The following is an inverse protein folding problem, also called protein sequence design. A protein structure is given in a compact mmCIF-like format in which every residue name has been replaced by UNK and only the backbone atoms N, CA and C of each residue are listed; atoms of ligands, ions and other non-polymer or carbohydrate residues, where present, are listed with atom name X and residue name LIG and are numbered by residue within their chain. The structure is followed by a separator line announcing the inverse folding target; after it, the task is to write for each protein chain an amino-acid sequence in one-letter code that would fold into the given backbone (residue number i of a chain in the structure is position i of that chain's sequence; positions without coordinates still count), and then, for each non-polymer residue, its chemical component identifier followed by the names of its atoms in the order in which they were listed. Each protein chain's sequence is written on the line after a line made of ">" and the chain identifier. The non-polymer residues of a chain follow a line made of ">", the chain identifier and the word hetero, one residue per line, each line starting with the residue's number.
data_IF_898498339738
#
_entry.id   IF_898498339738
#
_cell.length_a   1.000
_cell.length_b   1.000
_cell.length_c   1.000
_cell.angle_alpha   90.00
_cell.angle_beta   90.00
_cell.angle_gamma   90.00
#
_symmetry.space_group_name_H-M   'P 1'
#
loop_
_entity.id
_entity.type
_entity.pdbx_description
1 polymer ?
#
# COMPACT_ATOMS: atom_id res chain seq x y z
N UNK A 1 -15.60 19.64 0.03
CA UNK A 1 -16.40 20.68 -0.11
C UNK A 1 -16.15 21.90 -0.91
N UNK A 2 -17.26 22.34 -1.16
CA UNK A 2 -17.11 23.59 -2.06
C UNK A 2 -16.90 24.54 -1.70
N UNK A 3 -16.00 25.28 -1.83
CA UNK A 3 -15.84 26.42 -1.08
C UNK A 3 -17.02 27.74 -1.40
N UNK A 4 -17.53 27.50 -2.11
CA UNK A 4 -19.04 28.03 -2.72
C UNK A 4 -20.08 27.68 -1.86
N UNK A 5 -20.16 26.58 -0.58
CA UNK A 5 -21.29 26.52 -0.06
C UNK A 5 -21.89 28.14 0.84
N UNK A 6 -22.55 28.05 0.54
CA UNK A 6 -23.74 29.65 1.27
C UNK A 6 -24.80 29.39 1.76
N UNK A 7 -25.02 29.39 2.71
CA UNK A 7 -26.39 29.28 3.32
C UNK A 7 -27.36 29.58 2.71
N UNK A 8 -28.39 28.77 2.65
CA UNK A 8 -30.05 29.54 2.03
C UNK A 8 -30.42 30.76 3.02
N UNK A 9 -31.03 31.79 1.66
CA UNK A 9 -31.32 33.09 2.51
C UNK A 9 -32.15 32.87 3.53
N UNK A 10 -33.22 31.78 3.34
CA UNK A 10 -34.67 31.78 4.54
C UNK A 10 -34.01 31.18 5.64
N UNK A 11 -33.39 31.35 5.74
CA UNK A 11 -32.20 30.56 7.37
C UNK A 11 -32.17 31.93 8.36
N UNK A 12 -32.74 32.95 8.00
CA UNK A 12 -32.72 34.28 9.22
C UNK A 12 -31.59 34.72 8.94
N UNK A 13 -30.81 35.24 10.60
CA UNK A 13 -29.32 35.89 10.88
C UNK A 13 -28.71 35.18 10.26
N UNK A 14 -28.22 33.74 9.74
CA UNK A 14 -27.17 33.15 9.05
C UNK A 14 -27.50 32.55 7.71
N UNK A 15 -28.52 33.23 7.03
CA UNK A 15 -28.78 33.11 5.62
C UNK A 15 -27.75 34.17 5.07
N UNK A 16 -27.44 33.11 3.86
CA UNK A 16 -26.48 34.37 2.57
C UNK A 16 -24.71 33.96 3.52
N UNK A 17 -24.79 33.54 4.66
CA UNK A 17 -22.85 33.08 5.21
C UNK A 17 -22.74 32.00 4.53
N UNK A 18 -20.93 32.27 4.13
CA UNK A 18 -20.21 32.06 3.65
C UNK A 18 -19.59 30.61 4.01
N UNK A 19 -20.35 29.62 4.61
CA UNK A 19 -19.96 28.23 5.25
C UNK A 19 -19.02 27.73 4.61
N UNK A 20 -18.94 27.35 3.25
CA UNK A 20 -17.53 26.63 2.82
C UNK A 20 -16.36 27.67 3.13
N UNK A 21 -16.18 28.81 2.78
CA UNK A 21 -14.96 29.15 3.45
C UNK A 21 -14.96 29.39 5.04
N UNK A 22 -15.73 29.66 5.94
CA UNK A 22 -15.82 29.58 7.39
C UNK A 22 -15.59 28.20 7.54
N UNK A 23 -15.81 27.25 6.88
CA UNK A 23 -15.16 25.83 7.43
C UNK A 23 -13.56 25.45 6.81
N UNK A 24 -13.28 26.33 5.35
CA UNK A 24 -12.07 26.09 5.12
C UNK A 24 -10.80 26.64 6.12
N UNK A 25 -11.80 27.93 6.94
CA UNK A 25 -11.00 28.37 7.77
C UNK A 25 -10.59 27.81 9.32
N UNK A 26 -11.44 26.94 10.28
CA UNK A 26 -11.53 26.14 10.74
C UNK A 26 -10.68 25.08 10.42
N UNK A 27 -10.78 24.59 9.31
CA UNK A 27 -9.73 23.50 9.15
C UNK A 27 -8.22 23.95 9.27
N UNK A 28 -8.08 25.08 8.57
CA UNK A 28 -6.79 25.83 8.24
C UNK A 28 -6.23 26.26 9.83
N UNK A 29 -7.36 26.76 10.42
CA UNK A 29 -6.25 26.91 12.44
C UNK A 29 -6.43 25.51 12.69
N UNK A 30 -7.03 24.58 12.82
CA UNK A 30 -6.82 23.29 13.35
C UNK A 30 -5.83 22.78 12.97
N UNK A 31 -5.29 22.94 11.76
CA UNK A 31 -3.81 22.34 11.02
C UNK A 31 -2.82 23.14 11.66
N UNK A 32 -2.89 23.89 12.03
CA UNK A 32 -1.75 25.08 12.63
C UNK A 32 -1.74 24.88 13.93
N UNK A 33 -3.06 24.22 14.48
CA UNK A 33 -2.89 23.79 15.87
C UNK A 33 -2.89 25.34 16.53
N UNK A 34 -4.26 26.43 15.96
CA UNK A 34 -4.23 27.62 16.59
C UNK A 34 -5.52 27.72 17.15
N UNK A 35 -6.68 26.81 17.08
CA UNK A 35 -8.09 26.59 17.48
C UNK A 35 -7.91 25.80 18.60
N UNK A 36 -8.94 26.82 19.46
CA UNK A 36 -9.34 26.52 20.36
C UNK A 36 -9.71 25.00 20.87
N UNK A 37 -9.15 24.62 22.14
CA UNK A 37 -9.30 23.05 22.11
C UNK A 37 -11.14 22.57 22.25
N UNK A 38 -11.75 24.21 23.13
CA UNK A 38 -12.94 23.91 23.33
C UNK A 38 -13.98 23.69 21.97
N UNK A 39 -13.50 24.79 21.36
CA UNK A 39 -14.04 25.05 19.92
C UNK A 39 -14.26 23.77 19.03
N UNK A 40 -12.61 23.21 19.09
CA UNK A 40 -12.36 21.56 18.27
C UNK A 40 -13.70 20.83 18.82
N UNK A 41 -13.81 20.35 20.02
CA UNK A 41 -14.75 19.33 20.84
C UNK A 41 -16.14 19.73 20.33
N UNK A 42 -16.78 21.02 20.19
CA UNK A 42 -17.86 21.28 19.61
C UNK A 42 -18.29 21.08 18.29
N UNK A 43 -16.90 21.70 17.43
CA UNK A 43 -17.16 21.41 15.90
C UNK A 43 -17.14 19.55 15.55
N UNK A 44 -16.47 19.07 16.41
CA UNK A 44 -16.10 17.58 16.51
C UNK A 44 -17.83 16.55 16.86
N UNK A 45 -18.73 17.61 17.70
CA UNK A 45 -19.45 16.88 18.22
C UNK A 45 -20.70 17.01 17.31
N UNK A 46 -20.53 18.13 15.97
CA UNK A 46 -21.46 18.61 15.12
C UNK A 46 -21.09 17.67 13.76
N UNK A 47 -20.02 16.70 13.77
CA UNK A 47 -19.24 15.90 12.73
C UNK A 47 -18.67 16.71 11.82
N UNK A 48 -17.65 17.83 12.33
CA UNK A 48 -16.50 18.48 11.41
C UNK A 48 -15.60 17.42 10.84
N UNK A 49 -15.14 17.03 9.75
CA UNK A 49 -14.19 16.79 8.90
C UNK A 49 -13.20 17.41 8.91
N UNK A 50 -11.83 17.14 9.54
CA UNK A 50 -11.05 18.23 9.54
C UNK A 50 -9.99 18.00 8.02
N UNK A 51 -9.72 17.13 7.87
CA UNK A 51 -8.94 16.33 6.38
C UNK A 51 -10.02 15.32 5.59
N UNK A 52 -10.27 15.57 4.38
CA UNK A 52 -11.04 14.99 3.83
C UNK A 52 -10.07 13.36 3.13
N UNK A 53 -9.10 13.79 3.31
CA UNK A 53 -7.51 12.36 2.87
C UNK A 53 -7.53 11.74 4.73
N UNK A 54 -7.72 12.77 5.39
CA UNK A 54 -7.83 10.98 6.90
C UNK A 54 -9.03 10.71 6.69
N UNK A 55 -10.29 11.54 6.40
CA UNK A 55 -11.40 11.00 6.69
C UNK A 55 -11.98 9.85 5.49
N UNK A 56 -11.07 9.86 4.07
CA UNK A 56 -10.96 9.04 2.55
C UNK A 56 -10.29 7.45 3.26
N UNK A 57 -8.93 7.92 3.83
CA UNK A 57 -8.27 7.06 4.35
C UNK A 57 -8.58 5.82 5.25
N UNK A 58 -9.62 6.82 6.36
CA UNK A 58 -10.33 5.78 7.62
C UNK A 58 -10.88 4.84 7.13
N UNK A 59 -11.76 5.55 6.40
CA UNK A 59 -13.22 4.74 5.19
C UNK A 59 -12.72 3.49 4.48
N UNK A 60 -11.45 3.71 3.48
CA UNK A 60 -10.92 2.98 2.95
C UNK A 60 -10.15 1.45 4.03
N UNK A 61 -9.61 1.63 5.23
CA UNK A 61 -9.19 0.95 6.00
C UNK A 61 -10.34 -0.13 6.55
N UNK A 62 -11.55 0.65 6.93
CA UNK A 62 -12.46 0.59 7.55
C UNK A 62 -13.72 -1.09 6.43
N UNK A 63 -13.14 -0.34 5.32
CA UNK A 63 -13.66 -1.28 4.40
C UNK A 63 -12.51 -2.86 4.00
N UNK A 64 -11.42 -1.96 4.20
CA UNK A 64 -10.68 -2.94 3.66
C UNK A 64 -10.55 -4.16 5.09
N UNK A 65 -10.97 -3.77 6.14
CA UNK A 65 -10.85 -4.99 7.10
C UNK A 65 -12.08 -5.41 7.00
N UNK A 66 -13.53 -5.19 6.68
CA UNK A 66 -14.75 -5.86 5.98
C UNK A 66 -14.13 -6.93 5.04
N UNK A 67 -13.63 -6.41 4.05
CA UNK A 67 -13.44 -7.56 3.14
C UNK A 67 -12.55 -8.17 3.39
N UNK A 68 -11.33 -8.09 3.83
CA UNK A 68 -10.69 -8.97 4.26
C UNK A 68 -11.00 -9.95 5.51
N UNK A 69 -11.81 -9.61 6.46
CA UNK A 69 -12.67 -10.58 7.49
C UNK A 69 -13.87 -11.54 6.45
N UNK A 70 -14.53 -11.04 5.33
CA UNK A 70 -15.16 -11.74 4.41
C UNK A 70 -14.10 -12.67 3.44
N UNK A 71 -13.06 -12.41 3.37
CA UNK A 71 -12.47 -13.15 2.08
C UNK A 71 -11.11 -13.98 2.36
N UNK A 72 -10.31 -13.83 4.07
CA UNK A 72 -9.61 -14.37 4.69
C UNK A 72 -8.24 -14.12 4.46
N UNK A 73 -8.10 -12.85 3.58
CA UNK A 73 -7.17 -11.94 3.10
C UNK A 73 -7.43 -10.50 2.66
N UNK A 74 -6.57 -9.56 2.37
CA UNK A 74 -6.88 -8.38 1.95
C UNK A 74 -5.92 -7.82 0.57
N UNK A 75 -6.68 -9.10 -0.64
CA UNK A 75 -6.31 -9.01 -1.85
C UNK A 75 -6.96 -8.91 -3.02
N UNK A 76 -7.85 -7.58 -2.70
CA UNK A 76 -8.65 -7.32 -3.87
C UNK A 76 -8.40 -7.27 -5.03
N UNK A 77 -8.77 -8.10 -5.88
CA UNK A 77 -8.75 -7.70 -7.72
C UNK A 77 -8.99 -6.50 -7.66
N UNK A 78 -8.11 -5.49 -8.83
CA UNK A 78 -8.48 -4.11 -9.46
C UNK A 78 -9.71 -3.30 -9.43
N UNK A 79 -10.69 -4.30 -10.38
CA UNK A 79 -11.94 -4.09 -10.47
C UNK A 79 -13.17 -4.32 -8.80
N UNK A 80 -12.09 -4.70 -7.73
CA UNK A 80 -12.91 -4.85 -7.06
C UNK A 80 -14.02 -3.82 -6.30
N UNK A 81 -15.18 -3.64 -6.29
CA UNK A 81 -16.06 -3.02 -5.10
C UNK A 81 -16.63 -3.28 -4.06
N UNK A 82 -16.43 -2.83 -2.61
CA UNK A 82 -16.92 -3.19 -1.43
C UNK A 82 -17.62 -2.08 -0.85
N UNK A 83 -18.95 -3.10 -0.01
CA UNK A 83 -19.38 -1.77 0.41
C UNK A 83 -19.87 -0.49 -0.47
N UNK A 84 -19.79 -0.38 -1.77
CA UNK A 84 -19.89 0.77 -2.16
C UNK A 84 -18.50 1.24 -2.60
N UNK A 85 -17.59 1.16 -2.01
CA UNK A 85 -16.03 1.90 -2.43
C UNK A 85 -15.36 1.11 -2.95
N UNK A 86 -14.56 1.53 -3.89
CA UNK A 86 -13.75 1.03 -4.95
C UNK A 86 -12.55 0.65 -4.52
N UNK A 87 -12.42 -0.40 -3.63
CA UNK A 87 -11.69 -1.24 -2.93
C UNK A 87 -10.20 -1.82 -3.63
N UNK A 88 -10.63 -2.20 -4.55
CA UNK A 88 -9.55 -2.82 -5.81
C UNK A 88 -8.17 -1.59 -5.96
N UNK A 89 -9.22 -0.49 -6.64
CA UNK A 89 -8.17 0.71 -6.82
C UNK A 89 -7.58 1.50 -5.93
N UNK A 90 -8.54 1.68 -4.43
CA UNK A 90 -7.83 2.17 -3.30
C UNK A 90 -6.63 0.82 -3.16
N UNK A 91 -6.69 -0.50 -2.91
CA UNK A 91 -5.66 -1.27 -2.32
C UNK A 91 -4.53 -0.53 -3.11
N UNK A 92 -4.28 -1.10 -4.94
CA UNK A 92 -3.21 -0.90 -5.89
C UNK A 92 -2.65 0.64 -5.40
N UNK A 93 -3.09 2.01 -5.10
CA UNK A 93 -2.97 2.80 -5.08
C UNK A 93 -2.14 2.73 -3.45
N UNK A 94 -2.84 2.07 -2.39
CA UNK A 94 -1.81 2.17 -1.20
C UNK A 94 -0.93 1.44 -1.35
N UNK A 95 -0.76 -0.12 -2.22
CA UNK A 95 0.58 -0.80 -2.70
C UNK A 95 1.37 0.05 -3.73
N UNK A 96 1.28 1.05 -4.21
CA UNK A 96 2.44 2.22 -5.12
C UNK A 96 3.00 3.16 -3.71
N UNK A 97 1.91 3.30 -3.10
CA UNK A 97 2.67 4.25 -2.02
C UNK A 97 3.77 3.76 -0.78
N UNK A 98 3.10 2.23 -0.66
CA UNK A 98 3.87 1.13 0.17
C UNK A 98 5.33 1.68 -0.46
N UNK A 99 5.04 0.90 -1.47
CA UNK A 99 6.78 0.81 -2.58
C UNK A 99 7.43 1.60 -2.32
N UNK A 100 6.46 2.92 -2.99
CA UNK A 100 7.53 4.13 -2.65
C UNK A 100 8.46 4.44 -1.43
N UNK A 101 7.41 4.00 -0.43
CA UNK A 101 7.86 4.47 0.96
C UNK A 101 8.83 3.72 0.96
N UNK A 102 9.03 2.56 0.51
CA UNK A 102 9.94 1.40 0.50
C UNK A 102 11.01 2.11 0.27
N UNK A 103 11.03 2.43 -1.07
CA UNK A 103 12.20 2.97 -1.84
C UNK A 103 12.73 3.95 -1.15
N UNK A 104 11.95 4.86 -0.59
CA UNK A 104 12.49 6.11 -0.43
C UNK A 104 13.58 5.50 1.54
N UNK A 105 13.40 4.58 1.68
CA UNK A 105 13.84 4.38 2.98
C UNK A 105 15.11 3.43 2.24
N UNK A 106 15.06 2.71 1.41
CA UNK A 106 16.45 2.27 1.19
C UNK A 106 17.19 3.63 0.32
N UNK A 107 16.66 4.21 -0.17
CA UNK A 107 17.58 5.14 -0.56
C UNK A 107 18.52 6.18 0.54
N UNK A 108 17.40 6.02 1.80
CA UNK A 108 18.21 7.38 2.86
C UNK A 108 19.08 5.76 3.65
N UNK A 109 18.76 5.04 3.82
CA UNK A 109 19.71 4.01 4.29
C UNK A 109 21.24 4.32 3.32
N UNK A 110 21.24 3.84 1.81
CA UNK A 110 22.27 4.02 1.01
C UNK A 110 23.25 5.11 1.10
N UNK A 111 22.30 5.99 2.05
CA UNK A 111 22.98 7.77 2.30
C UNK A 111 22.45 8.47 0.69
N UNK A 112 21.58 8.45 0.01
CA UNK A 112 21.22 8.79 -1.43
C UNK A 112 20.30 9.51 -1.18
N UNK A 113 19.88 11.06 -1.87
CA UNK A 113 18.75 11.82 -1.94
C UNK A 113 17.58 11.09 -2.35
N UNK A 114 16.29 11.54 -1.54
CA UNK A 114 15.21 11.43 -2.18
C UNK A 114 14.44 12.46 -2.75
N UNK A 115 14.41 12.41 -3.66
CA UNK A 115 13.70 13.74 -4.59
C UNK A 115 12.42 14.25 -4.45
N UNK A 116 11.79 13.56 -3.97
CA UNK A 116 10.35 13.72 -3.09
C UNK A 116 9.72 12.45 -2.38
N UNK A 117 9.00 12.78 -0.67
CA UNK A 117 8.47 12.29 -0.02
C UNK A 117 7.26 12.15 -0.33
N UNK A 118 6.69 12.92 -1.54
CA UNK A 118 5.06 13.21 -1.89
C UNK A 118 4.47 12.17 -2.14
N UNK A 119 3.45 11.33 -1.62
CA UNK A 119 2.66 10.52 -2.49
C UNK A 119 3.40 8.84 -1.58
N UNK A 120 4.71 8.86 -1.14
CA UNK A 120 5.36 8.04 -0.18
C UNK A 120 3.88 7.79 0.95
N UNK A 121 3.54 6.28 1.82
CA UNK A 121 2.25 6.47 2.79
C UNK A 121 3.47 6.48 3.90
N UNK A 122 2.56 7.30 5.03
CA UNK A 122 3.39 7.00 6.55
C UNK A 122 3.77 5.44 7.25
N UNK A 123 4.67 5.33 7.68
CA UNK A 123 4.65 4.38 8.74
C UNK A 123 3.61 3.55 9.09
N UNK A 124 2.85 4.46 10.15
CA UNK A 124 1.66 3.99 10.99
C UNK A 124 0.20 3.64 9.83
N UNK A 125 0.15 4.08 8.48
CA UNK A 125 -0.67 3.90 7.68
C UNK A 125 -0.23 2.73 7.26
N UNK A 126 1.18 2.06 6.60
CA UNK A 126 1.64 0.39 6.53
C UNK A 126 1.02 -0.28 7.82
N UNK A 127 1.57 0.06 9.06
CA UNK A 127 1.31 -0.95 9.73
C UNK A 127 -0.31 -0.97 9.97
N UNK A 128 -1.18 -0.30 9.75
CA UNK A 128 -2.58 -0.27 10.16
C UNK A 128 -2.99 -1.46 8.91
N UNK A 129 -2.52 -1.43 7.57
CA UNK A 129 -2.48 -2.16 6.64
C UNK A 129 -2.02 -3.64 7.11
N UNK A 130 -0.93 -3.77 7.75
CA UNK A 130 -0.34 -5.05 7.53
C UNK A 130 -0.90 -5.13 9.25
N UNK A 131 -1.32 -4.89 10.12
CA UNK A 131 -2.44 -5.38 10.97
C UNK A 131 -3.56 -6.07 10.51
N UNK A 132 -4.31 -5.45 9.30
CA UNK A 132 -5.60 -6.34 8.41
C UNK A 132 -4.85 -7.63 7.92
N UNK A 133 -3.73 -7.59 7.04
CA UNK A 133 -3.12 -8.66 6.15
C UNK A 133 -1.14 -8.29 5.82
N UNK A 134 -0.49 -8.84 6.73
CA UNK A 134 0.85 -8.44 6.44
C UNK A 134 1.33 -9.01 5.33
N UNK A 135 0.34 -9.61 4.16
CA UNK A 135 0.48 -9.90 3.04
C UNK A 135 -0.10 -9.29 1.84
N UNK A 136 -0.66 -8.24 2.05
CA UNK A 136 -1.14 -7.36 1.40
C UNK A 136 -0.54 -6.67 0.35
N UNK A 137 0.68 -6.23 0.40
CA UNK A 137 1.39 -5.51 -0.32
C UNK A 137 3.37 -6.27 -0.30
N UNK A 138 3.19 -7.43 -1.11
CA UNK A 138 4.18 -8.41 -1.58
C UNK A 138 5.16 -7.51 -2.86
N UNK A 139 6.49 -7.97 -2.35
CA UNK A 139 7.52 -8.14 -3.96
C UNK A 139 7.29 -8.52 -4.95
N UNK A 140 6.71 -9.62 -4.70
CA UNK A 140 6.21 -10.51 -6.20
C UNK A 140 4.99 -10.23 -6.71
N UNK A 141 3.94 -10.89 -8.01
CA UNK A 141 2.69 -10.65 -8.11
C UNK A 141 1.72 -10.96 -7.48
N UNK A 142 0.50 -9.72 -6.96
CA UNK A 142 -0.48 -9.84 -5.99
C UNK A 142 -1.25 -10.85 -6.82
N UNK A 143 -1.44 -11.20 -7.98
CA UNK A 143 -2.39 -12.39 -8.21
C UNK A 143 -2.04 -13.86 -7.38
N UNK A 144 -0.87 -14.19 -7.69
CA UNK A 144 -0.02 -15.13 -7.01
C UNK A 144 -0.14 -14.95 -5.48
N UNK A 145 0.10 -14.43 -4.96
CA UNK A 145 -0.67 -13.93 -3.39
C UNK A 145 -1.72 -14.46 -3.06
N UNK A 146 -2.76 -14.00 -3.94
CA UNK A 146 -4.23 -13.91 -3.40
C UNK A 146 -4.48 -15.67 -4.08
N UNK A 147 -4.13 -16.09 -5.14
CA UNK A 147 -3.98 -17.78 -4.91
C UNK A 147 -3.24 -18.65 -3.92
N UNK A 148 -2.09 -18.09 -3.81
CA UNK A 148 -1.36 -18.94 -2.59
C UNK A 148 -2.34 -18.55 -1.19
N UNK A 149 -2.75 -17.46 -0.64
CA UNK A 149 -3.74 -17.08 0.60
C UNK A 149 -5.41 -18.06 0.32
N UNK A 150 -5.26 -18.31 -0.83
CA UNK A 150 -6.74 -19.12 -1.04
C UNK A 150 -6.79 -20.14 -0.51
N UNK A 151 -5.23 -20.93 -1.31
CA UNK A 151 -5.04 -22.53 -1.34
C UNK A 151 -4.68 -22.81 0.42
N UNK A 152 -4.08 -22.10 0.84
CA UNK A 152 -3.65 -22.09 1.80
C UNK A 152 -4.63 -21.68 2.96
N UNK A 153 -5.93 -21.34 3.11
CA UNK A 153 -6.82 -20.99 3.56
C UNK A 153 -7.83 -22.10 3.56
N UNK A 154 -7.62 -22.58 1.94
CA UNK A 154 -8.44 -24.31 2.07
C UNK A 154 -8.01 -25.32 2.55
N UNK A 155 -6.40 -25.25 2.56
CA UNK A 155 -5.93 -26.57 3.30
C UNK A 155 -6.28 -26.29 4.81
N UNK A 156 -5.79 -25.40 5.04
CA UNK A 156 -5.95 -25.28 6.60
C UNK A 156 -7.65 -25.36 7.08
N UNK A 157 -8.62 -24.89 6.67
CA UNK A 157 -9.76 -25.72 6.50
C UNK A 157 -10.27 -27.22 6.08
N UNK A 158 -9.16 -27.85 5.70
CA UNK A 158 -9.45 -29.13 5.74
C UNK A 158 -9.43 -29.69 4.10
N UNK A 159 -9.32 -29.05 3.47
CA UNK A 159 -9.70 -29.34 1.84
C UNK A 159 -7.87 -29.77 1.60
N UNK A 160 -7.91 -30.62 0.23
CA UNK A 160 -6.66 -31.31 -0.21
C UNK A 160 -5.89 -30.16 -1.59
N UNK A 161 -5.05 -30.11 -1.22
CA UNK A 161 -4.59 -29.06 -2.32
C UNK A 161 -4.76 -29.53 -3.87
N UNK A 162 -4.89 -28.40 -4.07
CA UNK A 162 -5.72 -28.57 -5.92
C UNK A 162 -4.80 -29.16 -6.93
N UNK A 163 -4.94 -30.39 -8.21
CA UNK A 163 -3.45 -30.40 -8.45
C UNK A 163 -3.64 -30.51 -9.91
N UNK A 164 -5.06 -30.35 -10.35
CA UNK A 164 -5.41 -29.42 -11.80
C UNK A 164 -6.41 -28.19 -11.83
N UNK A 165 -6.48 -27.57 -13.01
CA UNK A 165 -7.36 -26.82 -13.17
C UNK A 165 -9.14 -27.14 -12.83
N UNK A 166 -9.86 -26.53 -12.15
CA UNK A 166 -11.23 -26.74 -11.91
C UNK A 166 -11.08 -27.47 -10.32
N UNK A 167 -10.11 -27.78 -10.19
CA UNK A 167 -10.53 -28.91 -8.70
C UNK A 167 -10.75 -27.56 -7.80
N UNK A 168 -10.79 -26.83 -7.77
CA UNK A 168 -10.92 -25.61 -6.61
C UNK A 168 -10.93 -24.18 -7.08
N UNK A 169 -12.38 -23.50 -7.32
CA UNK A 169 -12.45 -22.65 -7.81
C UNK A 169 -12.88 -21.35 -6.28
N UNK A 170 -12.39 -20.75 -6.16
CA UNK A 170 -12.66 -20.06 -4.78
C UNK A 170 -12.35 -18.82 -5.20
N UNK A 171 -13.50 -17.51 -4.73
CA UNK A 171 -13.44 -16.50 -4.87
C UNK A 171 -13.22 -16.32 -6.54
N UNK A 172 -13.62 -17.17 -7.57
CA UNK A 172 -13.73 -16.59 -8.95
C UNK A 172 -12.26 -17.08 -9.28
N UNK A 173 -11.49 -17.34 -8.75
CA UNK A 173 -10.02 -17.55 -8.95
C UNK A 173 -9.90 -19.27 -8.80
N UNK A 174 -9.19 -19.79 -9.82
CA UNK A 174 -8.99 -21.02 -9.78
C UNK A 174 -7.61 -21.38 -9.53
N UNK A 175 -7.00 -21.79 -8.14
CA UNK A 175 -5.71 -21.52 -7.80
C UNK A 175 -4.98 -23.30 -8.28
N UNK A 176 -5.90 -24.45 -8.85
CA UNK A 176 -5.39 -25.34 -9.39
C UNK A 176 -4.66 -24.83 -11.33
N UNK A 177 -4.67 -24.22 -11.58
CA UNK A 177 -4.25 -23.69 -12.99
C UNK A 177 -3.13 -23.10 -12.52
N UNK A 178 -2.91 -22.70 -11.13
CA UNK A 178 -1.12 -21.85 -10.69
C UNK A 178 -0.54 -23.49 -10.49
N UNK A 179 -1.00 -24.24 -9.91
CA UNK A 179 -0.67 -25.33 -9.35
C UNK A 179 -0.42 -26.34 -10.60
N UNK A 180 -0.99 -26.48 -11.64
CA UNK A 180 -0.48 -26.77 -12.81
C UNK A 180 0.97 -25.73 -13.44
N UNK A 181 1.16 -25.08 -13.66
CA UNK A 181 1.67 -24.31 -14.02
C UNK A 181 2.75 -23.84 -13.80
N UNK A 182 2.97 -24.48 -12.08
CA UNK A 182 4.31 -24.55 -11.71
C UNK A 182 4.97 -25.75 -11.38
N UNK A 183 4.07 -26.73 -11.68
CA UNK A 183 4.65 -28.40 -12.06
C UNK A 183 5.49 -28.59 -13.15
N UNK A 184 5.02 -27.45 -14.09
CA UNK A 184 5.74 -27.49 -15.12
C UNK A 184 7.23 -26.37 -15.39
N UNK A 185 7.06 -25.52 -14.69
CA UNK A 185 8.07 -24.27 -14.66
C UNK A 185 9.58 -25.02 -13.21
N UNK A 186 9.39 -26.08 -12.30
CA UNK A 186 9.99 -26.36 -11.38
C UNK A 186 11.82 -26.05 -11.93
N UNK A 187 12.07 -26.15 -12.96
CA UNK A 187 13.06 -25.89 -13.64
C UNK A 187 13.83 -24.57 -13.83
N UNK A 188 13.03 -23.85 -13.87
CA UNK A 188 12.95 -22.47 -14.23
C UNK A 188 13.09 -21.55 -13.14
N UNK A 189 12.94 -21.66 -11.63
CA UNK A 189 13.06 -21.41 -10.72
C UNK A 189 14.26 -21.10 -10.39
N UNK A 190 14.78 -19.91 -10.28
CA UNK A 190 16.16 -19.63 -9.87
C UNK A 190 16.49 -19.89 -8.56
N UNK A 191 17.50 -20.40 -8.22
CA UNK A 191 17.43 -20.44 -6.53
C UNK A 191 17.33 -18.80 -5.87
N UNK A 192 17.05 -18.68 -4.87
CA UNK A 192 17.23 -17.66 -3.59
C UNK A 192 18.58 -17.86 -3.48
N UNK A 193 19.37 -16.73 -4.03
CA UNK A 193 20.93 -16.83 -3.76
C UNK A 193 21.11 -16.56 -2.24
N UNK A 194 21.21 -17.22 -1.01
CA UNK A 194 21.54 -16.64 0.46
C UNK A 194 23.02 -15.78 -0.13
N UNK A 195 22.08 -14.44 0.57
CA UNK A 195 23.56 -14.07 0.51
C UNK A 195 24.18 -13.86 1.84
N UNK A 196 25.59 -14.36 1.67
CA UNK A 196 26.48 -14.94 2.83
C UNK A 196 27.35 -13.92 3.45
N UNK A 197 26.88 -13.36 4.95
CA UNK A 197 26.91 -12.60 5.09
C UNK A 197 28.82 -12.76 5.48
N UNK A 198 29.67 -12.65 4.92
CA UNK A 198 31.11 -12.97 5.44
C UNK A 198 32.07 -13.27 4.27
N UNK A 199 32.23 -12.46 3.34
CA UNK A 199 33.77 -12.54 2.47
C UNK A 199 34.06 -11.12 1.89
N UNK A 200 35.12 -10.34 2.70
CA UNK A 200 35.39 -9.19 2.79
C UNK A 200 36.95 -9.40 1.95
N UNK A 201 36.90 -9.22 0.31
CA UNK A 201 38.06 -9.25 -0.45
C UNK A 201 39.00 -8.59 0.15
N UNK A 202 39.93 -9.27 1.08
CA UNK A 202 41.71 -8.77 1.15
C UNK A 202 42.47 -8.86 0.18
N UNK A 203 43.37 -7.85 -0.35
CA UNK A 203 44.60 -7.30 -1.17
C UNK A 203 45.34 -8.80 -1.45
N UNK A 204 45.85 -9.25 -2.86
CA UNK A 204 47.11 -9.77 -2.70
C UNK A 204 47.46 -9.43 -4.22
N UNK A 205 48.54 -8.06 -3.30
CA UNK A 205 49.63 -7.56 -3.87
C UNK A 205 50.77 -8.36 -4.70
N UNK A 206 51.17 -8.34 -5.99
CA UNK A 206 52.00 -9.25 -6.65
C UNK A 206 52.70 -8.74 -7.80
N UNK A 207 52.96 -7.99 -8.09
CA UNK A 207 54.10 -7.32 -9.15
C UNK A 207 54.45 -8.12 -10.02
N UNK A 208 54.22 -7.72 -11.57
CA UNK A 208 54.78 -7.74 -12.49
C UNK A 208 55.13 -6.51 -13.50
N UNK A 209 56.62 -6.24 -13.61
CA UNK A 209 57.05 -5.73 -14.59
C UNK A 209 56.78 -5.57 -16.32
N UNK A 210 56.45 -4.97 -16.89
CA UNK A 210 56.90 -4.79 -18.08
C UNK A 210 56.42 -3.32 -18.78
N UNK A 211 57.24 -2.67 -19.12
CA UNK A 211 57.28 -1.67 -20.09
C UNK A 211 57.45 -2.32 -21.71
N UNK A 212 56.61 -1.32 -22.38
CA UNK A 212 56.93 -1.11 -23.82
C UNK A 212 56.89 0.22 -24.33
N UNK A 213 57.75 1.09 -24.24
CA UNK A 213 57.48 2.41 -25.47
C UNK A 213 58.45 2.07 -26.77
N UNK A 214 58.04 2.32 -27.94
CA UNK A 214 58.19 2.15 -29.20
C UNK A 214 58.73 0.53 -30.19
N UNK A 215 58.32 0.90 -31.22
CA UNK A 215 58.89 1.98 -32.55
C UNK A 215 57.85 1.69 -33.82
N UNK A 216 57.43 2.61 -34.18
CA UNK A 216 57.32 3.10 -35.86
C UNK A 216 57.56 2.42 -36.56
N UNK A 217 56.89 1.81 -37.77
CA UNK A 217 56.48 1.67 -39.23
C UNK A 217 55.63 1.56 -39.78
#
# INVERSE_FOLDING_TARGET
>A
MPYALVTPEDWGEVGGYPLGQWIAEQRRAHAARTLEAGRVSELEQLGMVWSEQEAAWANGVAVARKYAEAHGHFLPPTTAVWDGHPIGAWAKNARAAARRARENEELHAAGRPVSSAAGAMTEARRDELDAIDPGWCPVWDTRWQRCYRLVHNHVQAGGTLPTAVGDVVVQGEDPGRRVTAQRFGWEQLVPVQPVDPGEHPQDHTGRGSHDPRRLDR
#
